data_IF_158727439291
#
_entry.id   IF_158727439291
#
_cell.length_a   1.000
_cell.length_b   1.000
_cell.length_c   1.000
_cell.angle_alpha   90.00
_cell.angle_beta   90.00
_cell.angle_gamma   90.00
#
_symmetry.space_group_name_H-M   'P 1'
#
loop_
_entity.id
_entity.type
_entity.pdbx_description
1 polymer ?
#
# COMPACT_ATOMS: atom_id res chain seq x y z
N UNK A 1 -7.32 -3.02 18.23
CA UNK A 1 -6.51 -2.94 17.48
C UNK A 1 -7.20 -3.19 16.00
N UNK A 2 -6.47 -2.74 14.64
CA UNK A 2 -7.12 -2.89 13.36
C UNK A 2 -5.48 -3.77 12.87
N UNK A 3 -6.45 -5.04 12.04
CA UNK A 3 -5.20 -6.06 11.57
C UNK A 3 -5.58 -5.45 10.12
N UNK A 4 -4.67 -4.64 9.18
CA UNK A 4 -4.75 -4.86 7.62
C UNK A 4 -3.60 -6.28 6.73
N UNK A 5 -4.21 -6.82 6.40
CA UNK A 5 -3.90 -7.73 5.81
C UNK A 5 -3.18 -7.90 4.55
N UNK A 6 -2.09 -8.31 4.11
CA UNK A 6 -1.64 -8.09 2.82
C UNK A 6 -1.19 -9.73 2.38
N UNK A 7 -1.10 -9.48 1.25
CA UNK A 7 -0.55 -11.29 0.15
C UNK A 7 0.67 -10.79 0.34
N UNK A 8 1.72 -10.11 0.49
CA UNK A 8 2.55 -10.01 0.05
C UNK A 8 3.73 -9.67 -1.44
N UNK A 9 2.44 -9.43 -1.66
CA UNK A 9 2.91 -9.35 -3.39
C UNK A 9 3.92 -10.61 -3.85
N UNK A 10 4.38 -10.07 -5.16
CA UNK A 10 5.44 -11.59 -5.54
C UNK A 10 6.54 -11.35 -5.05
N UNK A 11 7.20 -10.46 -4.45
CA UNK A 11 8.41 -10.33 -3.90
C UNK A 11 8.29 -10.65 -2.35
N UNK A 12 7.29 -11.22 -1.78
CA UNK A 12 7.38 -11.74 -0.51
C UNK A 12 8.45 -12.84 -0.07
N UNK A 13 9.20 -12.46 1.15
CA UNK A 13 10.75 -13.22 1.47
C UNK A 13 11.42 -12.97 0.58
N UNK A 14 11.84 -12.25 -0.15
CA UNK A 14 12.92 -11.32 -0.87
C UNK A 14 13.62 -10.94 -0.06
N UNK A 15 15.05 -10.26 -0.19
CA UNK A 15 15.70 -9.10 0.43
C UNK A 15 16.34 -8.07 -0.18
N UNK A 16 16.01 -6.92 0.25
CA UNK A 16 16.44 -5.60 -1.05
C UNK A 16 17.61 -6.18 -1.87
N UNK A 17 18.49 -7.13 -1.57
CA UNK A 17 19.89 -7.52 -2.21
C UNK A 17 19.13 -7.99 -3.70
N UNK A 18 18.02 -9.04 -3.49
CA UNK A 18 17.28 -9.39 -4.63
C UNK A 18 16.49 -8.82 -5.54
N UNK A 19 16.27 -7.64 -5.30
CA UNK A 19 15.47 -6.47 -6.13
C UNK A 19 16.16 -5.70 -6.56
N UNK A 20 17.35 -5.82 -6.65
CA UNK A 20 18.46 -4.87 -7.38
C UNK A 20 17.96 -4.52 -9.34
N UNK A 21 17.22 -5.80 -9.33
CA UNK A 21 17.30 -6.16 -10.80
C UNK A 21 16.01 -6.71 -11.10
N UNK A 22 14.93 -6.27 -10.64
CA UNK A 22 13.56 -6.47 -10.64
C UNK A 22 13.40 -5.47 -12.50
N UNK A 23 12.49 -6.87 -13.10
CA UNK A 23 12.01 -6.27 -14.41
C UNK A 23 10.87 -5.49 -14.04
N UNK A 24 9.79 -4.62 -14.42
CA UNK A 24 8.36 -4.45 -14.92
C UNK A 24 7.75 -5.39 -14.83
N UNK A 25 7.77 -6.51 -15.94
CA UNK A 25 6.58 -7.77 -15.62
C UNK A 25 7.24 -8.43 -14.37
N UNK A 26 8.25 -8.85 -14.06
CA UNK A 26 8.41 -9.76 -12.82
C UNK A 26 7.31 -8.64 -11.80
N UNK A 27 7.26 -7.49 -11.44
CA UNK A 27 7.01 -7.05 -10.47
C UNK A 27 5.44 -6.67 -10.92
N UNK A 28 4.69 -7.02 -11.97
CA UNK A 28 3.64 -7.34 -12.90
C UNK A 28 2.89 -8.20 -12.09
N UNK A 29 3.64 -9.36 -11.75
CA UNK A 29 3.30 -10.91 -12.06
C UNK A 29 2.56 -10.88 -10.67
N UNK A 30 1.49 -10.26 -10.45
CA UNK A 30 0.87 -10.83 -9.01
C UNK A 30 0.20 -12.08 -8.45
N UNK A 31 0.91 -12.86 -7.76
CA UNK A 31 0.47 -14.41 -7.31
C UNK A 31 -0.73 -14.66 -7.43
N UNK A 32 -2.13 -13.47 -6.71
CA UNK A 32 -3.09 -13.75 -7.02
C UNK A 32 -4.21 -13.17 -7.20
N UNK A 33 -3.80 -11.81 -7.96
CA UNK A 33 -4.76 -10.87 -8.72
C UNK A 33 -4.46 -10.41 -9.93
N UNK A 34 -5.30 -10.50 -10.83
CA UNK A 34 -4.96 -9.43 -12.00
C UNK A 34 -6.01 -8.13 -11.94
N UNK A 35 -4.55 -7.08 -11.80
CA UNK A 35 -5.08 -6.09 -11.49
C UNK A 35 -5.02 -4.84 -12.59
N UNK A 36 -4.86 -3.62 -12.82
CA UNK A 36 -4.08 -2.65 -12.85
C UNK A 36 -2.51 -2.35 -12.83
N UNK A 37 -2.11 -1.89 -13.64
CA UNK A 37 -0.42 -2.06 -14.02
C UNK A 37 0.13 -1.00 -11.98
N UNK A 38 -0.84 0.29 -12.57
CA UNK A 38 -0.23 1.01 -11.11
C UNK A 38 -0.56 0.24 -9.62
N UNK A 39 -1.74 -0.38 -9.24
CA UNK A 39 -2.21 -1.04 -8.12
C UNK A 39 -1.16 -2.17 -7.79
N UNK A 40 -0.75 -3.15 -9.32
CA UNK A 40 -0.18 -4.09 -9.28
C UNK A 40 1.80 -3.90 -8.34
N UNK A 41 1.98 -2.74 -9.32
CA UNK A 41 3.69 -2.03 -8.33
C UNK A 41 3.32 -1.56 -6.95
N UNK A 42 2.20 -1.06 -6.83
CA UNK A 42 1.80 -0.48 -5.34
C UNK A 42 2.06 -1.61 -4.11
N UNK A 43 1.25 -2.96 -4.85
CA UNK A 43 1.35 -4.50 -4.42
C UNK A 43 2.83 -4.82 -4.22
N UNK A 44 3.61 -4.65 -5.13
CA UNK A 44 4.91 -5.28 -4.70
C UNK A 44 5.96 -4.59 -4.23
N UNK A 45 5.61 -3.78 -3.77
CA UNK A 45 6.05 -2.78 -3.16
C UNK A 45 5.51 -2.33 -1.66
N UNK A 46 4.33 -2.91 -1.68
CA UNK A 46 3.69 -2.83 -0.18
C UNK A 46 3.24 -1.47 -0.17
N UNK A 47 3.52 -0.06 -0.93
CA UNK A 47 2.81 0.92 -0.89
C UNK A 47 1.46 0.99 -1.17
N UNK A 48 0.90 -0.19 -1.60
CA UNK A 48 -0.77 -0.11 -1.57
C UNK A 48 -1.44 -0.51 -0.05
N UNK A 49 -0.83 -1.24 0.86
CA UNK A 49 -1.10 -1.03 1.73
C UNK A 49 -0.68 -0.19 2.81
N UNK A 50 0.49 0.45 2.93
CA UNK A 50 0.81 1.90 3.31
C UNK A 50 -0.32 2.83 3.14
N UNK A 51 -1.44 2.74 2.18
CA UNK A 51 -2.17 3.77 1.65
C UNK A 51 -3.26 3.26 2.27
N UNK A 52 -3.56 2.14 2.42
CA UNK A 52 -4.76 1.40 3.32
C UNK A 52 -4.25 1.49 4.82
N UNK A 53 -3.33 1.98 5.53
CA UNK A 53 -3.19 2.42 6.70
C UNK A 53 -3.33 3.72 6.60
N UNK A 54 -2.82 4.66 5.80
CA UNK A 54 -3.98 5.76 6.24
C UNK A 54 -5.04 5.79 5.77
N UNK A 55 -6.02 5.44 4.95
CA UNK A 55 -7.39 5.38 4.96
C UNK A 55 -8.17 4.62 6.35
N UNK A 56 -7.29 3.80 6.49
CA UNK A 56 -7.71 2.99 8.02
C UNK A 56 -7.80 4.16 9.03
N UNK A 57 -6.87 5.42 8.99
CA UNK A 57 -6.73 6.03 10.26
C UNK A 57 -8.16 7.04 10.11
N UNK A 58 -8.10 7.40 8.90
CA UNK A 58 -9.00 8.23 8.15
C UNK A 58 -10.74 7.98 8.07
N UNK A 59 -10.69 6.61 8.08
CA UNK A 59 -12.18 6.37 8.19
C UNK A 59 -12.65 5.73 9.44
N UNK A 60 -11.98 5.34 10.17
CA UNK A 60 -12.04 4.99 11.46
C UNK A 60 -11.74 5.54 12.50
N UNK A 61 -10.98 7.03 12.30
CA UNK A 61 -10.31 7.37 13.45
C UNK A 61 -9.45 6.89 14.37
N UNK A 62 -9.01 5.92 13.49
CA UNK A 62 -8.10 4.81 14.41
C UNK A 62 -6.40 5.62 14.64
N UNK A 63 -6.04 5.78 15.52
CA UNK A 63 -4.31 6.26 15.80
C UNK A 63 -3.53 4.89 15.15
N UNK A 64 -2.33 5.45 14.28
CA UNK A 64 -1.82 4.73 13.88
C UNK A 64 -1.21 3.88 14.51
N UNK A 65 -0.85 4.20 15.95
CA UNK A 65 -0.29 2.95 16.71
C UNK A 65 -1.17 1.48 17.22
N UNK A 66 -2.67 1.87 16.41
CA UNK A 66 -3.31 0.77 16.83
C UNK A 66 -4.26 -0.01 15.63
N UNK A 67 -3.39 0.44 14.38
CA UNK A 67 -3.58 0.09 13.14
C UNK A 67 -2.08 -0.51 13.01
N UNK A 68 -2.17 -1.88 12.44
CA UNK A 68 -1.04 -3.24 12.19
C UNK A 68 -0.85 -3.49 10.92
N UNK A 69 -0.09 -4.02 10.41
CA UNK A 69 -0.05 -4.77 9.07
C UNK A 69 0.51 -6.35 9.09
N UNK A 70 0.02 -7.08 8.45
CA UNK A 70 0.24 -8.24 8.59
C UNK A 70 0.08 -8.73 7.05
N UNK A 71 1.31 -9.92 7.11
CA UNK A 71 1.26 -10.79 5.51
C UNK A 71 0.48 -11.74 5.90
N UNK A 72 -0.39 -12.29 5.51
CA UNK A 72 -1.21 -13.24 5.16
C UNK A 72 -1.46 -13.94 3.90
N UNK A 73 -0.47 -14.95 3.59
CA UNK A 73 -0.05 -15.31 1.92
C UNK A 73 -1.34 -15.76 1.24
N UNK A 74 -2.04 -16.51 1.67
CA UNK A 74 -3.88 -16.91 1.43
C UNK A 74 -4.43 -16.31 0.52
N UNK A 75 -4.48 -14.60 1.33
CA UNK A 75 -5.28 -13.79 1.03
C UNK A 75 -6.79 -14.44 1.30
N UNK A 76 -7.12 -15.46 2.69
CA UNK A 76 -8.00 -15.82 2.49
C UNK A 76 -8.78 -14.79 3.81
N UNK A 77 -8.09 -14.06 4.33
CA UNK A 77 -8.34 -13.10 5.12
C UNK A 77 -8.13 -11.84 5.08
N UNK A 78 -9.22 -10.89 4.80
CA UNK A 78 -9.22 -9.61 4.39
C UNK A 78 -9.14 -8.46 5.38
N UNK A 79 -9.20 -8.76 6.68
CA UNK A 79 -8.96 -7.96 7.88
C UNK A 79 -9.53 -8.23 9.36
N UNK A 80 -9.17 -8.15 10.23
CA UNK A 80 -9.40 -8.64 11.54
C UNK A 80 -9.52 -7.00 12.50
N UNK A 81 -10.19 -7.60 13.45
CA UNK A 81 -10.10 -6.56 14.75
C UNK A 81 -9.54 -7.21 15.55
N UNK A 82 -8.84 -6.45 16.23
CA UNK A 82 -8.62 -6.61 18.02
C UNK A 82 -9.18 -6.30 19.22
N UNK A 83 -9.59 -6.40 20.00
CA UNK A 83 -10.21 -6.04 21.02
C UNK A 83 -9.74 -5.89 22.19
N UNK A 84 -10.23 -5.06 23.03
CA UNK A 84 -9.74 -4.73 24.28
C UNK A 84 -9.23 -5.81 25.33
N UNK A 85 -10.07 -6.99 25.17
CA UNK A 85 -9.39 -8.55 26.34
C UNK A 85 -8.99 -9.13 25.29
N UNK A 86 -8.27 -8.56 24.01
CA UNK A 86 -7.67 -9.50 23.51
C UNK A 86 -8.06 -10.63 22.38
N UNK A 87 -9.53 -10.63 22.52
CA UNK A 87 -9.90 -11.31 21.08
C UNK A 87 -9.88 -10.89 19.86
N UNK A 88 -9.74 -11.55 19.00
CA UNK A 88 -9.92 -11.28 17.49
C UNK A 88 -10.63 -11.86 16.59
N UNK A 89 -11.82 -10.86 16.15
CA UNK A 89 -12.50 -10.89 14.95
C UNK A 89 -11.71 -10.81 13.54
N UNK A 90 -12.12 -11.71 13.00
CA UNK A 90 -11.25 -11.66 11.18
C UNK A 90 -12.52 -11.75 10.10
N UNK A 91 -12.30 -11.01 9.38
CA UNK A 91 -13.31 -11.45 7.86
C UNK A 91 -12.32 -12.41 6.64
N UNK A 92 -13.43 -13.35 6.54
CA UNK A 92 -12.73 -14.08 5.95
C UNK A 92 -13.42 -14.41 4.87
N UNK A 93 -13.48 -14.67 3.54
CA UNK A 93 -14.05 -14.99 1.76
C UNK A 93 -12.90 -15.27 0.93
N UNK A 94 -13.70 -15.63 -0.07
CA UNK A 94 -12.98 -15.90 -1.46
C UNK A 94 -12.83 -14.45 -1.51
N UNK A 95 -11.21 -14.44 -2.57
CA UNK A 95 -10.47 -13.65 -3.01
C UNK A 95 -11.44 -13.10 -4.60
N UNK A 96 -12.62 -12.49 -3.79
CA UNK A 96 -12.91 -11.79 -5.14
C UNK A 96 -14.28 -10.59 -4.78
N UNK A 97 -13.38 -9.29 -5.15
CA UNK A 97 -13.96 -7.75 -5.59
C UNK A 97 -15.96 -7.99 -5.65
N UNK A 98 -16.38 -8.71 -6.23
CA UNK A 98 -17.37 -8.93 -6.59
C UNK A 98 -18.52 -8.85 -4.82
N UNK A 99 -18.09 -9.69 -3.99
CA UNK A 99 -18.55 -10.18 -2.98
C UNK A 99 -18.78 -8.69 -1.83
N UNK A 100 -17.62 -7.59 -1.81
CA UNK A 100 -17.52 -6.64 -1.31
C UNK A 100 -17.99 -5.11 -1.75
N UNK A 101 -17.99 -5.16 -3.45
CA UNK A 101 -18.79 -4.20 -4.40
C UNK A 101 -19.90 -4.65 -3.85
N UNK A 102 -20.62 -5.86 -4.33
CA UNK A 102 -22.04 -5.97 -4.18
C UNK A 102 -22.72 -5.75 -2.71
N UNK A 103 -22.34 -6.19 -1.39
CA UNK A 103 -22.51 -5.63 -0.15
C UNK A 103 -22.42 -4.14 0.16
N UNK A 104 -21.49 -3.60 -0.38
CA UNK A 104 -21.49 -1.88 -0.93
C UNK A 104 -22.80 -1.30 -1.12
N UNK A 105 -23.44 -2.02 -2.13
CA UNK A 105 -24.72 -1.76 -2.56
C UNK A 105 -25.51 -2.54 -2.20
N UNK A 106 -25.80 -3.55 -1.63
CA UNK A 106 -27.28 -3.89 -0.61
C UNK A 106 -26.90 -3.61 0.59
N UNK A 107 -26.04 -3.37 1.30
CA UNK A 107 -26.02 -2.58 2.59
C UNK A 107 -27.56 -2.38 3.30
N UNK A 108 -27.81 -2.62 4.56
CA UNK A 108 -27.29 -3.89 5.66
C UNK A 108 -27.58 -5.45 4.62
N UNK A 109 -28.13 -5.95 3.85
CA UNK A 109 -28.50 -6.94 3.57
C UNK A 109 -26.99 -7.56 2.82
N UNK A 110 -26.87 -9.17 3.28
CA UNK A 110 -26.45 -9.78 2.47
C UNK A 110 -26.87 -10.85 1.05
N UNK A 111 -26.89 -10.34 -0.21
CA UNK A 111 -27.44 -10.66 -1.14
C UNK A 111 -26.45 -12.18 -1.60
N UNK A 112 -26.84 -13.25 -2.28
CA UNK A 112 -26.47 -14.50 -2.90
C UNK A 112 -24.95 -12.98 -4.04
N UNK A 113 -23.51 -14.06 -3.88
CA UNK A 113 -22.82 -13.41 -4.74
C UNK A 113 -22.42 -14.77 -6.15
N UNK A 114 -22.23 -14.68 -7.31
CA UNK A 114 -21.69 -15.66 -7.90
C UNK A 114 -20.37 -15.84 -8.13
N UNK A 115 -20.16 -16.18 -7.02
CA UNK A 115 -18.85 -16.89 -6.63
C UNK A 115 -18.65 -17.87 -5.49
N UNK A 116 -18.11 -19.06 -5.81
CA UNK A 116 -17.62 -20.33 -4.82
C UNK A 116 -17.33 -19.69 -3.26
N UNK A 117 -17.80 -19.76 -2.45
CA UNK A 117 -17.88 -19.55 -1.16
C UNK A 117 -16.58 -20.37 -0.41
N UNK A 118 -16.01 -19.81 0.47
CA UNK A 118 -14.89 -19.96 1.13
C UNK A 118 -15.03 -21.61 2.04
N UNK A 119 -14.42 -22.94 1.96
CA UNK A 119 -14.32 -24.06 1.90
C UNK A 119 -13.61 -24.61 3.13
N UNK A 120 -13.75 -24.31 4.70
CA UNK A 120 -12.92 -24.62 5.59
C UNK A 120 -12.28 -26.21 5.55
N UNK A 121 -13.00 -27.28 4.60
CA UNK A 121 -12.14 -28.31 4.77
C UNK A 121 -11.06 -28.36 4.03
N UNK A 122 -11.19 -27.79 2.91
CA UNK A 122 -10.08 -27.33 1.76
C UNK A 122 -9.03 -26.14 1.65
N UNK A 123 -9.46 -25.11 3.09
CA UNK A 123 -8.78 -24.17 3.11
C UNK A 123 -7.49 -24.07 3.30
N UNK A 124 -6.96 -25.16 3.61
CA UNK A 124 -5.42 -25.68 4.89
C UNK A 124 -5.19 -24.77 5.98
N UNK A 125 -4.31 -24.61 5.68
CA UNK A 125 -3.07 -23.54 7.11
C UNK A 125 -3.49 -21.86 6.27
N UNK A 126 -3.33 -21.15 7.85
CA UNK A 126 -3.09 -20.11 7.42
C UNK A 126 -1.89 -19.41 7.94
N UNK A 127 -1.16 -18.64 7.24
CA UNK A 127 0.04 -18.26 7.34
C UNK A 127 0.16 -17.01 8.02
N UNK A 128 1.03 -16.40 8.64
CA UNK A 128 1.03 -15.02 9.32
C UNK A 128 2.53 -14.72 9.09
N UNK A 129 2.55 -13.45 8.29
CA UNK A 129 4.23 -12.93 8.65
C UNK A 129 4.20 -11.66 8.96
N UNK A 130 5.61 -11.02 9.67
CA UNK A 130 5.51 -9.53 9.86
C UNK A 130 6.39 -9.24 8.60
N UNK A 131 5.94 -7.93 7.85
CA UNK A 131 6.18 -7.12 6.87
C UNK A 131 7.53 -6.56 7.17
N UNK A 132 8.54 -7.05 6.12
CA UNK A 132 10.01 -6.42 6.34
C UNK A 132 9.96 -5.30 5.82
N UNK A 133 10.16 -4.16 6.79
CA UNK A 133 10.34 -2.65 6.40
C UNK A 133 11.33 -2.47 5.74
N UNK A 134 12.36 -3.06 6.45
CA UNK A 134 13.51 -2.76 5.94
C UNK A 134 14.05 -3.28 4.19
N UNK A 135 13.64 -4.41 3.54
CA UNK A 135 13.28 -4.52 2.10
C UNK A 135 12.20 -3.42 1.48
N UNK A 136 10.75 -3.96 2.03
CA UNK A 136 9.58 -3.25 1.59
C UNK A 136 9.78 -1.49 1.94
N UNK A 137 10.41 -0.70 1.82
CA UNK A 137 10.84 0.76 2.49
C UNK A 137 9.46 1.12 2.10
N UNK A 138 8.90 1.41 0.88
CA UNK A 138 7.82 2.22 1.00
C UNK A 138 6.51 2.20 1.79
N UNK A 139 6.03 0.46 2.59
CA UNK A 139 5.53 0.53 3.65
C UNK A 139 5.97 1.27 4.59
N UNK A 140 7.16 1.36 4.81
CA UNK A 140 7.68 2.40 6.14
C UNK A 140 7.60 3.83 5.85
N UNK A 141 7.83 4.53 4.78
CA UNK A 141 7.53 5.66 4.02
C UNK A 141 6.21 6.11 4.50
N UNK A 142 4.85 5.16 3.81
CA UNK A 142 3.73 5.55 3.66
C UNK A 142 3.68 5.57 5.79
N UNK A 143 3.93 4.61 6.16
CA UNK A 143 3.86 4.97 7.84
C UNK A 143 4.16 5.96 8.65
N UNK A 144 5.27 6.39 8.12
CA UNK A 144 6.16 7.49 8.44
C UNK A 144 5.21 9.12 7.95
N UNK A 145 4.92 8.75 6.78
CA UNK A 145 4.41 9.86 6.46
C UNK A 145 2.44 10.08 6.78
N UNK A 146 1.76 9.07 7.73
CA UNK A 146 0.87 9.51 7.64
C UNK A 146 0.93 9.52 9.37
N UNK A 147 1.59 8.99 10.06
CA UNK A 147 2.67 9.16 11.36
C UNK A 147 2.78 11.01 11.40
N UNK A 148 3.54 11.86 10.73
CA UNK A 148 3.67 12.86 10.43
C UNK A 148 2.70 13.76 10.21
N UNK A 149 1.44 13.24 9.66
CA UNK A 149 0.42 13.96 9.22
C UNK A 149 0.79 15.27 8.15
N UNK A 150 -0.60 16.21 8.46
CA UNK A 150 -0.96 17.49 7.41
C UNK A 150 -0.66 17.06 6.05
N UNK A 151 0.47 17.66 5.26
CA UNK A 151 0.16 17.73 3.90
C UNK A 151 1.41 16.00 3.34
N UNK A 152 2.06 15.87 4.19
CA UNK A 152 2.75 14.47 4.11
C UNK A 152 2.49 13.26 3.26
N UNK A 153 1.07 12.99 3.46
CA UNK A 153 0.67 11.72 2.97
C UNK A 153 0.24 12.40 1.66
N UNK A 154 -0.17 13.36 0.95
CA UNK A 154 -0.13 13.81 -0.05
C UNK A 154 1.02 13.96 -0.93
N UNK A 155 2.21 14.64 -0.58
CA UNK A 155 3.43 14.75 -1.29
C UNK A 155 4.15 12.76 -1.22
N UNK A 156 3.74 11.89 -0.33
CA UNK A 156 4.37 10.72 -0.33
C UNK A 156 3.38 10.39 -1.72
N UNK A 157 2.30 10.02 -2.33
CA UNK A 157 1.18 9.52 -3.27
C UNK A 157 1.97 10.23 -3.95
N UNK A 158 2.06 11.64 -4.16
CA UNK A 158 2.45 12.74 -5.62
C UNK A 158 3.52 12.11 -5.86
N UNK A 159 4.42 11.62 -5.18
CA UNK A 159 5.80 11.03 -5.70
C UNK A 159 5.91 9.66 -6.22
N UNK A 160 5.07 8.71 -4.98
CA UNK A 160 4.50 7.40 -5.58
C UNK A 160 4.59 7.28 -6.54
N UNK A 161 3.20 8.24 -7.39
CA UNK A 161 2.72 7.83 -8.72
C UNK A 161 3.83 8.33 -9.61
N UNK A 162 4.69 9.06 -9.54
CA UNK A 162 5.21 9.83 -10.79
C UNK A 162 6.93 8.54 -10.66
N UNK A 163 7.19 8.17 -9.41
CA UNK A 163 8.09 6.53 -9.29
C UNK A 163 7.24 5.55 -10.13
N UNK A 164 6.18 5.25 -9.74
CA UNK A 164 5.70 4.09 -10.06
C UNK A 164 5.46 4.24 -11.63
N UNK A 165 5.01 5.64 -12.47
CA UNK A 165 4.98 5.47 -13.64
C UNK A 165 6.14 5.59 -14.35
N UNK A 166 7.68 6.47 -13.89
CA UNK A 166 8.87 6.05 -14.24
C UNK A 166 9.41 4.90 -14.24
N UNK A 167 8.91 4.01 -13.43
CA UNK A 167 9.56 2.39 -13.26
C UNK A 167 8.65 1.92 -14.58
N UNK A 168 7.72 1.99 -14.65
CA UNK A 168 6.84 1.34 -15.53
C UNK A 168 6.94 1.76 -17.15
N UNK A 169 8.05 2.91 -17.27
CA UNK A 169 8.87 3.36 -18.59
C UNK A 169 9.99 2.87 -18.65
N UNK A 170 10.20 2.36 -17.46
CA UNK A 170 11.64 2.24 -17.68
C UNK A 170 12.93 2.63 -17.34
N UNK A 171 12.52 4.00 -16.98
CA UNK A 171 13.36 4.84 -16.21
C UNK A 171 14.04 5.14 -15.10
N UNK A 172 13.89 4.38 -14.67
CA UNK A 172 14.28 4.49 -13.07
C UNK A 172 14.07 2.19 -12.30
N UNK A 173 15.47 2.11 -12.08
CA UNK A 173 15.25 0.34 -11.30
C UNK A 173 13.75 0.47 -10.30
N UNK A 174 13.53 -0.99 -10.11
CA UNK A 174 12.31 -1.03 -8.44
C UNK A 174 12.76 -0.53 -7.85
N UNK A 175 13.67 -0.32 -7.09
CA UNK A 175 14.19 -0.59 -5.73
C UNK A 175 14.38 1.87 -5.86
N UNK A 176 14.18 1.85 -7.06
CA UNK A 176 14.25 3.88 -7.64
C UNK A 176 13.22 4.56 -6.92
N UNK A 177 11.97 3.50 -7.14
CA UNK A 177 10.39 3.94 -6.70
C UNK A 177 10.60 4.44 -4.98
N UNK A 178 11.37 3.52 -3.93
CA UNK A 178 11.44 4.12 -2.81
C UNK A 178 11.80 4.86 -2.65
N UNK A 179 13.11 5.17 -3.12
CA UNK A 179 14.07 6.32 -2.84
C UNK A 179 13.78 7.66 -3.61
N UNK A 180 12.76 7.87 -4.96
CA UNK A 180 12.35 8.96 -5.45
C UNK A 180 11.33 9.41 -3.91
N UNK A 181 10.25 8.20 -3.52
CA UNK A 181 9.37 8.81 -2.59
C UNK A 181 10.30 9.25 -1.23
N UNK A 182 10.87 9.00 -0.90
CA UNK A 182 11.92 9.44 0.43
C UNK A 182 12.46 10.20 0.17
N UNK A 183 13.22 10.84 -1.29
CA UNK A 183 13.72 11.92 -1.42
C UNK A 183 12.95 12.97 -1.28
N UNK A 184 11.44 13.10 -2.00
CA UNK A 184 10.22 13.74 -2.20
C UNK A 184 9.84 14.35 -0.68
N UNK A 185 9.29 13.29 0.14
CA UNK A 185 9.49 13.33 1.59
C UNK A 185 10.20 14.39 2.12
N UNK A 186 10.92 13.69 1.97
CA UNK A 186 12.31 14.71 2.93
C UNK A 186 12.70 16.06 2.33
N UNK A 187 12.29 16.59 1.11
CA UNK A 187 12.52 17.48 0.34
C UNK A 187 11.18 18.25 1.06
N UNK A 188 10.29 18.30 1.22
CA UNK A 188 8.91 18.59 1.84
C UNK A 188 9.12 18.97 2.84
N UNK A 189 9.70 18.03 3.37
CA UNK A 189 10.30 18.67 5.34
C UNK A 189 11.39 19.68 4.86
N UNK A 190 12.23 19.58 4.42
CA UNK A 190 13.18 20.77 4.37
C UNK A 190 12.65 21.72 4.08
N UNK A 191 11.82 21.94 2.76
CA UNK A 191 11.50 23.33 2.65
C UNK A 191 10.48 24.13 3.47
N UNK A 192 9.96 22.96 4.48
CA UNK A 192 9.28 23.48 5.95
C UNK A 192 7.27 23.70 4.64
N UNK A 193 7.58 22.30 3.82
CA UNK A 193 5.91 22.40 2.98
C UNK A 193 5.00 21.40 3.98
N UNK A 194 5.35 20.51 4.48
CA UNK A 194 4.68 19.60 5.50
C UNK A 194 4.09 20.61 7.02
N UNK A 195 2.66 20.96 6.83
CA UNK A 195 1.72 21.65 7.30
C UNK A 195 0.49 21.06 7.57
N UNK A 196 -0.54 21.41 8.07
CA UNK A 196 -1.56 21.23 8.55
C UNK A 196 -2.41 21.43 7.23
N UNK A 197 -3.07 20.28 7.04
CA UNK A 197 -4.18 20.15 5.14
C UNK A 197 -5.31 20.74 5.59
N UNK A 198 -5.63 22.21 5.51
CA UNK A 198 -6.75 22.87 5.53
C UNK A 198 -7.39 23.01 4.16
N UNK A 199 -7.01 23.27 3.30
CA UNK A 199 -8.37 22.97 1.67
C UNK A 199 -7.87 21.69 1.09
N UNK A 200 -8.75 21.74 -0.31
CA UNK A 200 -8.81 20.69 -0.75
C UNK A 200 -7.30 21.40 -2.00
N UNK A 201 -7.61 23.09 -2.13
CA UNK A 201 -7.51 23.61 -3.45
C UNK A 201 -5.55 23.85 -2.41
N UNK A 202 -5.14 23.85 -1.29
CA UNK A 202 -4.12 23.27 -0.77
C UNK A 202 -3.20 22.25 -0.91
N UNK A 203 -4.03 20.88 -1.47
CA UNK A 203 -3.45 19.70 -1.38
C UNK A 203 -3.29 19.62 -2.61
N UNK A 204 -3.70 20.02 -3.78
CA UNK A 204 -4.00 19.61 -5.08
C UNK A 204 -2.42 20.35 -5.71
N UNK A 205 -1.99 21.75 -4.46
CA UNK A 205 -1.25 22.34 -5.17
C UNK A 205 0.08 22.15 -4.59
N UNK A 206 0.44 21.20 -3.33
CA UNK A 206 1.12 20.28 -2.90
C UNK A 206 1.65 19.33 -3.54
N UNK A 207 0.31 18.52 -4.43
CA UNK A 207 0.45 17.65 -5.16
C UNK A 207 1.36 18.03 -6.72
N UNK A 208 0.87 18.72 -7.08
CA UNK A 208 1.69 19.45 -8.38
C UNK A 208 2.97 19.58 -8.36
N UNK A 209 2.77 20.48 -7.23
CA UNK A 209 4.59 20.98 -7.03
C UNK A 209 5.47 19.20 -6.42
N UNK A 210 4.96 18.80 -5.66
CA UNK A 210 5.60 17.64 -5.38
C UNK A 210 5.91 16.56 -6.94
N UNK A 211 4.86 16.22 -7.13
CA UNK A 211 5.47 15.70 -9.16
C UNK A 211 6.02 16.61 -9.73
N UNK A 212 6.64 17.80 -10.08
CA UNK A 212 7.59 18.84 -10.88
C UNK A 212 8.74 18.23 -9.79
N UNK A 213 9.07 18.05 -8.76
CA UNK A 213 10.07 17.93 -8.19
C UNK A 213 10.49 16.33 -8.43
N UNK A 214 9.20 15.77 -8.17
CA UNK A 214 9.62 14.27 -8.31
C UNK A 214 10.19 13.69 -9.55
N UNK A 215 9.79 14.41 -10.97
CA UNK A 215 9.90 14.44 -12.23
C UNK A 215 11.34 14.68 -11.94
N UNK A 216 11.60 15.58 -11.92
CA UNK A 216 12.87 16.40 -11.88
C UNK A 216 14.38 15.37 -11.06
N UNK A 217 13.58 14.59 -10.48
CA UNK A 217 14.98 13.39 -9.71
C UNK A 217 15.07 12.24 -10.33
N UNK A 218 13.98 11.79 -11.09
CA UNK A 218 13.97 10.49 -12.26
C UNK A 218 15.41 10.15 -12.98
N UNK A 219 16.00 11.35 -13.95
CA UNK A 219 16.98 10.98 -14.27
C UNK A 219 18.21 10.63 -13.66
N UNK A 220 18.17 11.24 -12.08
CA UNK A 220 18.99 11.27 -11.45
C UNK A 220 18.77 9.50 -10.82
N UNK A 221 18.09 9.17 -10.86
CA UNK A 221 17.97 7.47 -10.12
C UNK A 221 18.23 6.49 -11.69
N UNK A 222 18.01 6.92 -12.39
CA UNK A 222 18.01 5.97 -13.96
C UNK A 222 19.47 5.84 -14.55
N UNK A 223 20.72 6.39 -14.34
CA UNK A 223 21.98 6.34 -14.06
C UNK A 223 22.86 4.90 -13.85
N UNK A 224 22.42 4.60 -13.53
CA UNK A 224 23.11 3.07 -13.08
C UNK A 224 22.82 1.74 -13.42
#
# INVERSE_FOLDING_TARGET
RLWVTASGGPFRGKKAADLQNITVEQALSHPTWNMGRKISIDSSTLMNKGLEVIEAHHLFAMPYDKIAVVVQPQSAIHSMVEFTDGSVKAHLGTTDMRIPIQFALSYPARWSAPVEPLDFRTLGSLEFEAPDLGTFRCLALAIEAGTTGGTLPAVMNAANEVAVAAFLAEQIPYLGIAELVERAMNYAVREGSVQAATSIDQLLAIDAETRVYAREQVPLLGGR
#
